data_IF_452379987216
#
_entry.id   IF_452379987216
#
_cell.length_a   1.000
_cell.length_b   1.000
_cell.length_c   1.000
_cell.angle_alpha   90.00
_cell.angle_beta   90.00
_cell.angle_gamma   90.00
#
_symmetry.space_group_name_H-M   'P 1'
#
loop_
_entity.id
_entity.type
_entity.pdbx_description
1 polymer ?
#
# COMPACT_ATOMS: atom_id res chain seq x y z
N UNK A 1 -5.25 12.95 20.09
CA UNK A 1 -4.12 12.25 18.98
C UNK A 1 -5.00 11.92 17.97
N UNK A 2 -4.97 12.49 16.75
CA UNK A 2 -5.83 12.63 15.74
C UNK A 2 -5.31 10.76 14.82
N UNK A 3 -6.46 10.19 15.34
CA UNK A 3 -6.83 8.20 15.43
C UNK A 3 -6.83 8.49 13.10
N UNK A 4 -6.12 9.24 12.55
CA UNK A 4 -6.49 8.84 11.41
C UNK A 4 -5.82 7.84 10.64
N UNK A 5 -6.45 6.73 9.74
CA UNK A 5 -5.93 5.75 9.11
C UNK A 5 -5.37 6.05 7.86
N UNK A 6 -3.85 5.64 7.93
CA UNK A 6 -3.21 6.15 6.82
C UNK A 6 -3.59 6.00 5.30
N UNK A 7 -4.00 4.94 4.92
CA UNK A 7 -4.64 4.18 3.97
C UNK A 7 -6.34 5.37 3.28
N UNK A 8 -6.42 5.52 3.98
CA UNK A 8 -7.89 6.98 4.00
C UNK A 8 -7.49 7.67 3.53
N UNK A 9 -6.42 8.37 4.31
CA UNK A 9 -5.87 9.86 3.90
C UNK A 9 -4.93 9.66 3.05
N UNK A 10 -4.00 9.02 2.42
CA UNK A 10 -3.56 8.89 1.59
C UNK A 10 -4.06 9.04 0.18
N UNK A 11 -4.91 7.45 0.69
CA UNK A 11 -5.46 6.97 -1.13
C UNK A 11 -6.04 8.24 -1.86
N UNK A 12 -6.90 9.74 -1.40
CA UNK A 12 -7.93 10.57 -2.50
C UNK A 12 -6.22 11.23 -3.08
N UNK A 13 -4.99 11.58 -2.19
CA UNK A 13 -3.84 11.95 -2.89
C UNK A 13 -3.30 11.11 -3.57
N UNK A 14 -3.26 9.96 -3.56
CA UNK A 14 -2.77 9.28 -4.68
C UNK A 14 -3.54 8.83 -5.49
N UNK A 15 -4.70 8.88 -5.71
CA UNK A 15 -5.51 8.38 -6.99
C UNK A 15 -5.09 9.05 -8.04
N UNK A 16 -5.29 10.42 -8.10
CA UNK A 16 -5.32 11.23 -9.81
C UNK A 16 -3.94 10.40 -10.16
N UNK A 17 -2.87 9.96 -9.44
CA UNK A 17 -1.45 9.59 -9.81
C UNK A 17 -1.11 8.11 -10.11
N UNK A 18 -2.27 7.52 -9.88
CA UNK A 18 -2.43 5.60 -10.16
C UNK A 18 -3.24 5.82 -11.57
N UNK A 19 -3.77 6.88 -12.11
CA UNK A 19 -4.13 6.72 -13.63
C UNK A 19 -3.05 6.03 -14.45
N UNK A 20 -3.40 4.82 -15.62
CA UNK A 20 -2.77 4.39 -16.45
C UNK A 20 -1.71 5.40 -17.29
N UNK A 21 -2.57 6.57 -17.64
CA UNK A 21 -1.93 7.77 -18.34
C UNK A 21 -1.11 8.52 -17.53
N UNK A 22 -0.32 8.40 -16.46
CA UNK A 22 0.41 9.16 -15.65
C UNK A 22 1.89 7.88 -15.94
N UNK A 23 1.97 6.79 -15.95
CA UNK A 23 2.58 6.17 -15.62
C UNK A 23 3.49 6.49 -16.23
N UNK A 24 4.12 6.27 -18.08
CA UNK A 24 5.02 7.42 -18.89
C UNK A 24 5.42 8.35 -18.16
N UNK A 25 4.64 9.26 -18.03
CA UNK A 25 4.58 10.57 -17.60
C UNK A 25 5.52 10.76 -16.26
N UNK A 26 5.65 10.22 -15.20
CA UNK A 26 5.94 10.34 -14.21
C UNK A 26 7.43 9.29 -13.78
N UNK A 27 7.57 8.36 -14.81
CA UNK A 27 8.79 7.66 -14.97
C UNK A 27 10.10 9.13 -15.73
N UNK A 28 9.30 9.58 -16.70
CA UNK A 28 10.08 10.72 -17.43
C UNK A 28 10.07 11.46 -16.95
N UNK A 29 9.09 11.97 -16.36
CA UNK A 29 9.42 13.59 -15.40
C UNK A 29 10.43 13.40 -14.11
N UNK A 30 10.74 12.08 -13.30
CA UNK A 30 11.65 12.09 -12.87
C UNK A 30 12.85 11.77 -13.34
N UNK A 31 13.33 11.10 -14.52
CA UNK A 31 14.74 11.26 -15.52
C UNK A 31 14.32 12.51 -15.63
N UNK A 32 14.04 13.09 -16.19
CA UNK A 32 14.06 14.17 -16.28
C UNK A 32 14.56 15.72 -15.31
N UNK A 33 14.04 15.42 -14.35
CA UNK A 33 14.50 16.21 -12.94
C UNK A 33 15.80 15.45 -12.66
N UNK A 34 15.99 14.47 -12.72
CA UNK A 34 17.09 14.26 -12.30
C UNK A 34 18.61 14.48 -12.78
N UNK A 35 18.53 14.49 -14.45
CA UNK A 35 19.09 14.99 -15.00
C UNK A 35 19.22 16.44 -15.13
N UNK A 36 18.52 17.28 -15.05
CA UNK A 36 18.46 18.74 -15.02
C UNK A 36 19.70 19.14 -13.83
N UNK A 37 19.14 18.39 -12.59
CA UNK A 37 19.84 18.65 -11.30
C UNK A 37 21.13 18.13 -11.48
N UNK A 38 21.66 17.11 -12.76
CA UNK A 38 22.95 16.71 -13.02
C UNK A 38 23.57 17.74 -13.77
N UNK A 39 22.67 17.95 -14.57
CA UNK A 39 23.48 19.38 -15.88
C UNK A 39 23.65 20.59 -15.07
N UNK A 40 22.84 21.10 -13.96
CA UNK A 40 22.82 21.74 -13.16
C UNK A 40 24.67 21.80 -12.33
N UNK A 41 24.63 20.39 -11.58
CA UNK A 41 25.91 19.90 -11.16
C UNK A 41 27.25 20.14 -12.07
N UNK A 42 27.28 19.56 -13.06
CA UNK A 42 28.54 19.46 -14.10
C UNK A 42 28.68 20.02 -15.27
N UNK A 43 27.26 21.27 -15.24
CA UNK A 43 27.38 21.26 -16.83
C UNK A 43 27.31 21.09 -17.74
N UNK A 44 27.64 19.14 -18.08
CA UNK A 44 26.80 18.76 -19.17
C UNK A 44 27.15 17.59 -18.87
N UNK A 45 26.00 16.31 -19.54
CA UNK A 45 25.98 15.41 -19.51
C UNK A 45 26.74 14.22 -19.96
N UNK A 46 27.88 13.72 -20.27
CA UNK A 46 28.44 12.93 -20.87
C UNK A 46 27.49 11.42 -21.03
N UNK A 47 26.70 10.91 -21.42
CA UNK A 47 25.80 9.53 -21.66
C UNK A 47 26.67 8.20 -21.37
N UNK A 48 28.06 8.60 -22.36
CA UNK A 48 28.47 7.35 -22.91
C UNK A 48 30.03 7.03 -22.17
N UNK A 49 30.19 8.50 -20.86
CA UNK A 49 30.96 7.97 -20.01
C UNK A 49 31.24 7.26 -18.91
N UNK A 50 31.90 6.08 -18.51
CA UNK A 50 32.16 5.16 -18.22
C UNK A 50 31.50 5.68 -16.46
N UNK A 51 30.84 5.98 -15.76
CA UNK A 51 30.01 5.73 -14.47
C UNK A 51 31.20 5.46 -13.00
N UNK A 52 31.34 6.43 -12.54
CA UNK A 52 32.00 6.21 -11.07
C UNK A 52 31.23 6.19 -10.06
N UNK A 53 31.62 5.33 -8.98
CA UNK A 53 30.67 5.55 -7.97
C UNK A 53 30.03 6.80 -7.21
N UNK A 54 30.95 8.21 -7.55
CA UNK A 54 30.78 9.19 -7.15
C UNK A 54 29.82 9.88 -8.05
N UNK A 55 30.05 9.52 -9.44
CA UNK A 55 28.86 9.87 -10.48
C UNK A 55 27.51 9.32 -10.19
N UNK A 56 27.32 8.18 -9.41
CA UNK A 56 26.01 7.45 -9.39
C UNK A 56 25.56 7.86 -7.95
N UNK A 57 26.92 8.36 -6.76
CA UNK A 57 26.35 8.84 -5.74
C UNK A 57 25.26 10.16 -6.15
N UNK A 58 25.79 10.84 -6.92
CA UNK A 58 25.24 12.16 -7.25
C UNK A 58 23.40 11.72 -8.07
N UNK A 59 23.98 10.36 -9.00
CA UNK A 59 22.20 10.08 -9.38
C UNK A 59 21.05 10.23 -8.75
N UNK A 60 21.78 8.91 -7.24
CA UNK A 60 21.12 8.73 -6.70
C UNK A 60 20.51 9.76 -5.29
N UNK A 61 21.12 10.63 -4.79
CA UNK A 61 21.00 11.49 -4.41
C UNK A 61 20.20 12.53 -5.04
N UNK A 62 19.97 12.71 -6.16
CA UNK A 62 19.09 14.01 -7.46
C UNK A 62 18.00 13.43 -7.27
N UNK A 63 17.96 11.57 -7.14
CA UNK A 63 16.57 10.80 -7.70
C UNK A 63 15.70 10.95 -6.02
N UNK A 64 16.47 10.43 -5.28
CA UNK A 64 16.37 11.21 -3.81
C UNK A 64 15.59 12.05 -3.53
N UNK A 65 15.87 13.34 -3.82
CA UNK A 65 15.68 14.89 -3.60
C UNK A 65 14.11 14.88 -4.11
N UNK A 66 14.45 14.65 -5.18
CA UNK A 66 12.72 14.14 -6.17
C UNK A 66 11.64 13.69 -5.74
N UNK A 67 12.51 12.81 -5.41
CA UNK A 67 11.65 11.77 -4.62
C UNK A 67 10.44 12.00 -3.10
N UNK A 68 11.47 13.19 -2.02
CA UNK A 68 10.98 13.86 -1.08
C UNK A 68 10.43 14.88 -1.71
N UNK A 69 10.68 15.46 -2.67
CA UNK A 69 9.72 16.48 -3.41
C UNK A 69 8.61 15.91 -3.63
N UNK A 70 8.17 15.23 -4.29
CA UNK A 70 7.18 14.67 -4.47
C UNK A 70 6.08 13.99 -3.82
N UNK A 71 6.87 13.47 -2.32
CA UNK A 71 6.07 13.49 -1.16
C UNK A 71 5.63 14.32 -0.39
N UNK A 72 6.35 14.98 -0.40
CA UNK A 72 6.40 16.56 0.56
C UNK A 72 4.54 17.39 -0.58
N UNK A 73 4.73 17.06 -1.77
CA UNK A 73 3.89 17.68 -2.37
C UNK A 73 2.71 17.27 -2.10
N UNK A 74 2.67 15.89 -2.31
CA UNK A 74 1.66 14.11 -2.40
C UNK A 74 0.73 14.16 -1.51
N UNK A 75 1.74 13.42 -0.48
CA UNK A 75 1.41 12.88 0.55
C UNK A 75 1.52 13.79 1.99
N UNK A 76 2.69 14.41 2.18
CA UNK A 76 2.40 15.25 3.05
C UNK A 76 1.31 16.25 4.05
N UNK A 77 0.73 16.89 2.84
CA UNK A 77 -0.07 17.77 2.75
C UNK A 77 -1.71 16.89 3.04
N UNK A 78 -1.57 15.73 2.69
CA UNK A 78 -3.00 14.77 2.87
C UNK A 78 -2.69 13.87 4.88
N UNK A 79 -1.85 13.38 4.78
CA UNK A 79 -1.19 13.00 5.97
C UNK A 79 -1.55 14.08 7.24
N UNK A 80 -1.16 15.63 7.02
CA UNK A 80 -1.25 16.40 7.96
C UNK A 80 -0.22 16.28 9.03
N UNK A 81 0.59 15.46 9.36
CA UNK A 81 1.59 14.65 9.97
C UNK A 81 3.23 15.36 9.78
N UNK A 82 3.80 15.43 11.45
CA UNK A 82 5.28 15.93 11.16
C UNK A 82 6.14 14.27 10.30
N UNK A 83 6.85 14.46 9.82
CA UNK A 83 7.70 13.56 8.92
C UNK A 83 8.35 12.60 9.68
N UNK A 84 8.62 12.30 10.94
CA UNK A 84 9.20 11.62 11.88
C UNK A 84 8.67 10.21 12.83
N UNK A 85 7.69 10.47 12.91
CA UNK A 85 7.06 9.27 14.30
C UNK A 85 6.01 8.71 14.00
N UNK A 86 5.95 7.80 12.51
CA UNK A 86 5.12 6.46 12.15
C UNK A 86 6.19 5.31 12.13
N UNK A 87 6.58 4.87 13.15
CA UNK A 87 6.72 3.11 13.18
C UNK A 87 5.88 2.44 12.40
N UNK A 88 5.66 2.77 10.71
CA UNK A 88 4.61 2.02 10.29
C UNK A 88 5.60 0.57 9.65
N UNK A 89 4.78 -0.43 10.01
CA UNK A 89 5.29 -1.40 9.26
C UNK A 89 5.14 -2.32 7.84
N UNK A 90 4.48 -1.10 7.13
CA UNK A 90 4.25 -1.21 6.13
C UNK A 90 4.87 -0.11 4.83
N UNK A 91 5.11 -0.61 3.17
CA UNK A 91 6.00 0.05 2.47
C UNK A 91 5.62 1.78 2.59
N UNK A 92 4.74 2.57 2.68
CA UNK A 92 4.12 3.50 3.40
C UNK A 92 5.34 4.10 4.52
N UNK A 93 5.48 3.20 5.25
CA UNK A 93 6.89 3.28 6.35
C UNK A 93 8.00 3.85 5.84
N UNK A 94 8.27 2.70 4.45
CA UNK A 94 9.23 3.41 3.50
C UNK A 94 9.33 3.82 3.08
N UNK A 95 8.25 4.90 2.46
CA UNK A 95 7.68 5.94 1.94
C UNK A 95 8.41 7.25 2.79
N UNK A 96 8.17 7.31 4.07
CA UNK A 96 8.82 8.56 4.95
C UNK A 96 9.69 8.99 5.16
N UNK A 97 10.84 7.33 4.64
CA UNK A 97 11.88 6.99 5.10
C UNK A 97 12.88 6.64 3.40
N UNK A 98 12.31 7.26 2.49
CA UNK A 98 12.74 7.09 0.89
C UNK A 98 14.34 7.76 1.01
N UNK A 99 14.74 8.87 1.86
CA UNK A 99 15.74 9.68 2.05
C UNK A 99 16.77 8.51 2.94
N UNK A 100 16.71 7.60 3.17
CA UNK A 100 17.83 6.49 3.64
C UNK A 100 18.68 6.24 3.34
N UNK A 101 19.01 6.52 1.60
CA UNK A 101 19.97 6.09 0.95
C UNK A 101 21.04 6.84 0.99
N UNK A 102 20.66 8.03 1.35
CA UNK A 102 21.47 9.59 1.62
C UNK A 102 22.44 9.48 0.07
N UNK A 103 22.03 9.30 -0.96
CA UNK A 103 22.50 9.39 -2.22
C UNK A 103 23.47 7.72 -1.79
N UNK A 104 23.25 6.96 -1.33
CA UNK A 104 24.42 5.74 -1.20
C UNK A 104 24.18 4.99 -2.49
N UNK A 105 25.03 4.69 -3.45
CA UNK A 105 24.94 4.44 -4.81
C UNK A 105 26.23 3.63 -5.35
N UNK A 106 26.45 2.62 -6.15
CA UNK A 106 27.47 1.78 -6.83
C UNK A 106 27.68 1.87 -7.90
N UNK A 107 28.57 2.04 -9.00
CA UNK A 107 28.60 1.92 -10.27
C UNK A 107 28.29 0.44 -10.95
N UNK A 108 26.71 -0.42 -10.84
CA UNK A 108 26.74 -1.34 -11.22
C UNK A 108 26.78 -1.60 -12.31
N UNK A 109 26.90 -0.35 -13.14
CA UNK A 109 26.21 -0.79 -15.16
C UNK A 109 27.68 0.25 -15.52
N UNK A 110 27.66 0.24 -16.85
CA UNK A 110 28.60 0.72 -17.48
C UNK A 110 29.32 2.10 -17.47
N UNK A 111 28.47 2.35 -17.94
CA UNK A 111 27.93 4.07 -18.69
C UNK A 111 26.62 4.83 -17.69
N UNK A 112 26.96 6.08 -17.96
CA UNK A 112 25.67 7.32 -16.89
C UNK A 112 24.64 7.04 -17.36
N UNK A 113 24.26 6.72 -18.74
CA UNK A 113 23.28 6.72 -19.45
C UNK A 113 22.24 5.35 -18.67
N UNK A 114 23.20 4.05 -18.39
CA UNK A 114 22.59 3.06 -18.14
C UNK A 114 22.09 3.36 -16.61
N UNK A 115 22.99 4.03 -15.69
CA UNK A 115 22.84 4.06 -14.49
C UNK A 115 21.64 5.04 -14.43
N UNK A 116 21.35 5.99 -14.90
CA UNK A 116 20.60 6.92 -14.85
C UNK A 116 18.77 6.15 -15.43
N UNK A 117 19.25 5.24 -16.78
CA UNK A 117 17.64 4.79 -16.87
C UNK A 117 17.00 4.06 -15.71
N UNK A 118 18.25 3.33 -14.64
CA UNK A 118 18.42 2.39 -13.61
C UNK A 118 17.96 3.09 -12.61
N UNK A 119 18.40 4.04 -12.08
CA UNK A 119 18.11 5.08 -10.45
C UNK A 119 17.75 6.02 -10.46
N UNK A 120 16.92 6.49 -11.91
CA UNK A 120 16.23 7.63 -12.24
C UNK A 120 14.37 6.78 -12.86
N UNK A 121 14.15 6.25 -11.81
CA UNK A 121 12.60 5.22 -11.62
C UNK A 121 12.21 5.79 -11.23
N UNK A 122 11.00 6.18 -10.82
CA UNK A 122 10.07 6.34 -9.68
C UNK A 122 9.82 5.38 -9.05
N UNK A 123 10.38 5.32 -7.50
CA UNK A 123 10.35 4.44 -7.01
C UNK A 123 8.57 3.97 -6.67
N UNK A 124 7.71 4.70 -5.93
CA UNK A 124 6.27 4.19 -5.76
C UNK A 124 5.26 4.07 -7.03
N UNK A 125 6.02 3.63 -8.70
CA UNK A 125 5.00 2.44 -9.33
C UNK A 125 4.26 1.83 -8.55
N UNK A 126 5.06 0.37 -7.66
CA UNK A 126 4.37 -0.39 -7.60
C UNK A 126 3.29 -0.38 -6.25
N UNK A 127 3.46 0.74 -5.72
CA UNK A 127 2.18 0.93 -4.68
C UNK A 127 1.00 1.88 -5.91
N UNK A 128 1.11 2.55 -6.74
CA UNK A 128 0.53 3.16 -7.39
C UNK A 128 -0.37 2.01 -8.49
N UNK A 129 0.30 1.23 -8.67
CA UNK A 129 -0.51 -0.20 -9.20
C UNK A 129 -1.59 -0.47 -8.08
N UNK A 130 -1.08 -0.54 -6.97
CA UNK A 130 -1.92 -1.47 -6.21
C UNK A 130 -3.09 -0.40 -5.56
N UNK A 131 -2.56 0.78 -6.00
CA UNK A 131 -3.63 2.15 -5.78
C UNK A 131 -4.57 1.55 -7.41
N UNK A 132 -4.37 1.62 -8.50
CA UNK A 132 -5.12 1.24 -9.69
C UNK A 132 -5.84 0.27 -9.47
N UNK A 133 -5.65 -0.56 -9.10
CA UNK A 133 -6.13 -1.90 -8.69
C UNK A 133 -7.29 -1.95 -7.80
N UNK A 134 -7.08 -1.22 -6.79
CA UNK A 134 -7.79 -1.12 -5.46
C UNK A 134 -9.09 -0.30 -5.94
N UNK A 135 -8.89 0.34 -6.81
CA UNK A 135 -9.75 1.34 -7.55
C UNK A 135 -10.85 1.00 -8.15
N UNK A 136 -10.54 -0.09 -8.98
CA UNK A 136 -10.87 -1.03 -10.17
C UNK A 136 -11.63 -1.80 -9.37
N UNK A 137 -10.93 -2.61 -8.43
CA UNK A 137 -12.05 -3.44 -7.38
C UNK A 137 -12.96 -3.07 -7.10
N UNK A 138 -13.15 -2.25 -6.42
CA UNK A 138 -13.75 -0.83 -5.52
C UNK A 138 -14.83 -0.48 -6.42
N UNK A 139 -15.12 -0.08 -7.57
CA UNK A 139 -16.05 0.22 -8.43
C UNK A 139 -16.72 -1.10 -9.38
N UNK A 140 -15.77 -2.22 -9.58
CA UNK A 140 -16.68 -3.38 -9.93
C UNK A 140 -17.43 -4.31 -9.59
N UNK A 141 -17.33 -3.82 -8.06
CA UNK A 141 -18.28 -4.75 -6.62
C UNK A 141 -19.45 -3.70 -6.60
N UNK A 142 -20.54 -4.55 -6.32
CA UNK A 142 -22.09 -3.92 -6.17
C UNK A 142 -22.74 -5.13 -5.26
N UNK A 143 -23.44 -4.51 -4.95
CA UNK A 143 -24.40 -5.07 -3.90
C UNK A 143 -24.15 -4.62 -1.91
N UNK A 144 -24.66 -4.99 -1.04
CA UNK A 144 -24.18 -4.75 0.14
C UNK A 144 -22.88 -4.07 -0.13
N UNK A 145 -22.97 -3.34 1.14
CA UNK A 145 -21.36 -2.65 1.72
C UNK A 145 -20.35 -3.85 2.51
N UNK A 146 -21.37 -4.92 2.92
CA UNK A 146 -20.71 -6.47 3.57
C UNK A 146 -20.15 -7.27 2.06
N UNK A 147 -21.15 -7.41 0.68
CA UNK A 147 -20.72 -7.77 -0.10
C UNK A 147 -19.56 -7.61 -0.58
N UNK A 148 -19.90 -6.25 -0.76
CA UNK A 148 -18.72 -5.15 -1.83
C UNK A 148 -17.23 -5.70 -1.04
N UNK A 149 -17.16 -5.33 0.03
CA UNK A 149 -16.20 -5.43 1.03
C UNK A 149 -15.55 -7.14 0.66
N UNK A 150 -15.94 -8.07 0.87
CA UNK A 150 -16.00 -9.81 0.65
C UNK A 150 -15.75 -9.74 -1.00
N UNK A 151 -16.02 -9.36 -1.92
CA UNK A 151 -15.95 -9.30 -3.46
C UNK A 151 -14.48 -8.72 -3.36
N UNK A 152 -14.60 -7.45 -3.38
CA UNK A 152 -13.36 -6.87 -3.18
C UNK A 152 -11.72 -7.30 -2.90
N UNK A 153 -12.25 -7.48 -1.74
CA UNK A 153 -10.94 -8.50 -1.00
C UNK A 153 -10.75 -9.83 -2.41
N UNK A 154 -11.62 -10.47 -2.21
CA UNK A 154 -11.42 -11.84 -2.75
C UNK A 154 -10.78 -11.57 -4.24
N UNK A 155 -11.36 -10.49 -5.29
CA UNK A 155 -10.83 -9.87 -5.95
C UNK A 155 -8.88 -9.61 -5.68
N UNK A 156 -9.13 -8.78 -5.05
CA UNK A 156 -7.48 -8.17 -4.51
C UNK A 156 -6.61 -9.47 -4.71
N UNK A 157 -6.92 -10.92 -3.34
CA UNK A 157 -6.02 -11.45 -3.22
C UNK A 157 -5.73 -12.53 -4.58
N UNK A 158 -6.85 -12.82 -5.57
CA UNK A 158 -6.37 -13.07 -6.44
C UNK A 158 -5.71 -12.35 -7.86
N UNK A 159 -5.44 -11.26 -7.84
CA UNK A 159 -4.92 -10.55 -8.33
C UNK A 159 -2.82 -10.33 -7.64
N UNK A 160 -3.13 -10.22 -6.77
CA UNK A 160 -2.16 -10.21 -6.02
C UNK A 160 -1.48 -12.20 -6.38
N UNK A 161 -1.64 -12.47 -5.98
CA UNK A 161 -1.56 -14.00 -6.43
C UNK A 161 -0.87 -14.18 -8.34
N UNK A 162 -1.50 -13.68 -8.44
CA UNK A 162 -1.28 -13.48 -10.22
C UNK A 162 -0.07 -13.01 -10.58
N UNK A 163 0.06 -11.99 -10.33
CA UNK A 163 1.31 -10.97 -10.42
C UNK A 163 2.75 -11.54 -10.61
N UNK A 164 2.59 -12.74 -9.47
CA UNK A 164 4.07 -13.38 -8.76
C UNK A 164 4.16 -14.98 -9.54
N UNK A 165 3.82 -15.19 -10.80
CA UNK A 165 3.91 -16.68 -11.24
C UNK A 165 5.53 -16.77 -11.30
N UNK A 166 6.14 -16.41 -11.56
CA UNK A 166 7.68 -16.85 -11.85
C UNK A 166 8.09 -16.90 -10.18
N UNK A 167 7.90 -18.23 -9.53
CA UNK A 167 7.84 -18.30 -8.13
C UNK A 167 9.09 -19.48 -7.95
N UNK A 168 9.89 -18.53 -7.72
CA UNK A 168 11.72 -18.93 -7.68
C UNK A 168 11.69 -19.81 -6.22
N UNK A 169 11.23 -21.11 -5.96
CA UNK A 169 10.72 -21.60 -5.03
C UNK A 169 11.12 -21.41 -3.81
N UNK A 170 10.22 -20.18 -3.07
CA UNK A 170 9.81 -19.85 -2.00
C UNK A 170 9.06 -20.64 -1.33
N UNK A 171 9.39 -20.95 -0.10
CA UNK A 171 8.61 -21.79 0.92
C UNK A 171 7.09 -20.75 1.52
N UNK A 172 6.77 -21.85 1.72
CA UNK A 172 4.84 -21.38 1.52
C UNK A 172 4.09 -20.75 2.36
N UNK A 173 5.53 -20.17 3.55
CA UNK A 173 5.62 -18.94 4.40
C UNK A 173 6.14 -17.90 4.15
N UNK A 174 6.33 -17.38 3.71
CA UNK A 174 6.45 -15.96 3.29
C UNK A 174 6.11 -15.67 2.03
N UNK A 175 4.70 -15.53 1.75
CA UNK A 175 4.38 -15.27 0.45
C UNK A 175 3.10 -13.93 0.49
N UNK A 176 2.67 -13.61 1.68
CA UNK A 176 2.21 -12.51 2.00
C UNK A 176 3.29 -11.55 2.72
N UNK A 177 4.52 -11.63 3.16
CA UNK A 177 5.51 -10.51 3.00
C UNK A 177 5.67 -10.01 1.77
N UNK A 178 6.28 -10.78 1.06
CA UNK A 178 6.54 -10.19 -0.35
C UNK A 178 5.50 -9.52 -1.44
N UNK A 179 4.09 -10.05 -1.15
CA UNK A 179 3.16 -9.46 -2.10
C UNK A 179 2.39 -7.85 -1.84
N UNK A 180 2.67 -7.63 -0.60
CA UNK A 180 2.27 -5.96 -0.27
C UNK A 180 1.30 -6.30 0.18
N UNK A 181 -0.06 -7.67 0.23
CA UNK A 181 -0.74 -7.86 0.78
C UNK A 181 -2.08 -6.86 1.82
N UNK A 182 -0.90 -6.53 2.85
CA UNK A 182 -1.41 -5.31 3.88
C UNK A 182 -1.88 -3.57 2.72
N UNK A 183 -0.72 -4.03 2.65
CA UNK A 183 -0.79 -2.28 1.17
C UNK A 183 -2.61 -2.83 0.54
N UNK A 184 -1.89 -3.63 0.34
CA UNK A 184 -3.39 -3.69 -0.79
C UNK A 184 -4.71 -4.00 -0.83
N UNK A 185 -4.84 -4.90 0.36
CA UNK A 185 -5.97 -4.72 1.47
C UNK A 185 -6.44 -3.14 1.90
N UNK A 186 -5.38 -2.74 2.39
CA UNK A 186 -5.98 -1.29 3.09
C UNK A 186 -6.39 -0.27 1.85
N UNK A 187 -5.28 -0.35 0.87
CA UNK A 187 -6.06 0.16 -0.58
C UNK A 187 -7.21 0.13 -0.97
N UNK A 188 -7.39 -1.25 -1.10
CA UNK A 188 -8.96 -1.60 -1.31
C UNK A 188 -9.91 -1.51 -0.48
N UNK A 189 -9.70 -1.58 0.91
CA UNK A 189 -10.77 -1.06 1.98
C UNK A 189 -10.99 0.29 1.97
N UNK A 190 -9.91 1.50 1.59
CA UNK A 190 -10.01 2.81 1.24
C UNK A 190 -10.58 2.97 0.32
N UNK A 191 -10.33 2.61 -0.80
CA UNK A 191 -11.29 2.83 -1.99
C UNK A 191 -12.42 2.34 -2.01
N UNK A 192 -12.96 1.59 -1.65
CA UNK A 192 -14.45 1.28 -0.90
C UNK A 192 -15.33 2.34 -0.80
N UNK A 193 -14.59 3.21 0.02
CA UNK A 193 -15.14 4.20 0.92
C UNK A 193 -16.64 3.90 1.70
N UNK A 194 -16.08 2.39 2.54
CA UNK A 194 -17.63 2.53 3.52
C UNK A 194 -17.78 3.02 4.69
N UNK A 195 -18.67 3.28 5.05
CA UNK A 195 -18.44 3.83 6.82
C UNK A 195 -18.40 3.03 7.73
N UNK A 196 -17.30 3.56 8.97
CA UNK A 196 -17.01 2.99 9.89
C UNK A 196 -15.95 1.76 10.04
N UNK A 197 -15.21 1.70 8.65
CA UNK A 197 -14.13 0.59 8.34
C UNK A 197 -13.15 1.34 8.85
N UNK A 198 -11.98 0.73 9.09
CA UNK A 198 -10.45 1.13 9.34
C UNK A 198 -9.72 0.40 8.64
N UNK A 199 -9.30 0.67 7.26
CA UNK A 199 -8.72 0.04 6.63
C UNK A 199 -7.33 -0.73 6.62
N UNK A 200 -6.51 -0.02 7.96
CA UNK A 200 -5.27 -0.51 8.46
C UNK A 200 -6.15 -2.03 9.14
N UNK A 201 -7.04 -1.92 9.65
CA UNK A 201 -7.80 -2.86 10.34
C UNK A 201 -7.93 -4.07 10.03
N UNK A 202 -8.44 -3.74 8.57
CA UNK A 202 -8.95 -5.24 7.41
C UNK A 202 -7.93 -5.26 7.34
N UNK A 203 -6.62 -4.62 6.50
CA UNK A 203 -5.32 -5.32 6.46
C UNK A 203 -4.84 -6.08 7.54
N UNK A 204 -4.70 -5.99 8.42
CA UNK A 204 -4.07 -6.54 9.59
C UNK A 204 -5.01 -7.76 9.89
N UNK A 205 -6.10 -7.61 9.66
CA UNK A 205 -7.16 -8.80 9.66
C UNK A 205 -7.00 -9.86 9.00
N UNK A 206 -6.18 -9.27 7.45
CA UNK A 206 -6.44 -10.92 6.69
C UNK A 206 -4.64 -10.92 6.94
N UNK A 207 -3.34 -10.24 7.33
CA UNK A 207 -2.46 -10.83 7.68
C UNK A 207 -2.29 -11.60 8.80
N UNK A 208 -3.10 -11.95 9.98
CA UNK A 208 -3.72 -12.58 11.17
C UNK A 208 -4.28 -13.82 10.57
N UNK A 209 -4.99 -14.08 9.26
CA UNK A 209 -5.28 -15.15 8.75
C UNK A 209 -4.37 -15.63 8.24
N UNK A 210 -3.51 -14.77 7.23
CA UNK A 210 -2.14 -15.55 6.27
C UNK A 210 -1.43 -16.28 7.07
N UNK A 211 -0.79 -15.69 8.32
CA UNK A 211 0.04 -16.16 9.44
C UNK A 211 -0.14 -17.51 10.36
N UNK A 212 -1.68 -18.24 9.73
CA UNK A 212 -2.39 -19.27 10.60
C UNK A 212 -1.78 -20.46 9.88
N UNK A 213 -1.20 -21.66 10.69
CA UNK A 213 -0.91 -22.74 9.87
C UNK A 213 -1.70 -23.04 10.04
N UNK A 214 -2.22 -23.46 8.93
CA UNK A 214 -3.14 -24.81 8.25
C UNK A 214 -3.32 -25.97 7.84
N UNK A 215 -3.08 -27.22 8.68
CA UNK A 215 -3.04 -28.43 8.81
C UNK A 215 -3.83 -28.80 7.57
N UNK A 216 -4.74 -28.80 7.13
CA UNK A 216 -6.32 -29.21 6.51
C UNK A 216 -6.21 -28.08 5.08
N UNK A 217 -5.64 -27.46 4.74
CA UNK A 217 -5.24 -26.58 3.08
C UNK A 217 -5.04 -27.52 2.31
N UNK A 218 -5.13 -27.46 1.12
CA UNK A 218 -4.44 -27.56 -0.33
C UNK A 218 -3.16 -26.62 0.05
N UNK A 219 -2.18 -27.40 0.06
CA UNK A 219 -0.93 -26.61 0.47
C UNK A 219 -0.67 -25.57 -1.38
N UNK A 220 -0.35 -24.20 -0.82
CA UNK A 220 -0.63 -22.82 -1.52
C UNK A 220 0.27 -23.68 -3.05
N UNK A 221 -0.71 -24.36 -4.26
CA UNK A 221 -0.06 -24.43 -5.04
C UNK A 221 0.64 -22.66 -5.71
N UNK A 222 1.23 -23.52 -6.91
CA UNK A 222 1.94 -22.63 -7.71
C UNK A 222 0.80 -21.51 -8.46
N UNK A 223 -0.61 -22.18 -8.68
CA UNK A 223 -1.28 -21.87 -9.82
C UNK A 223 -2.82 -21.26 -8.84
N UNK A 224 -2.88 -21.44 -7.48
CA UNK A 224 -4.17 -21.09 -7.36
C UNK A 224 -3.73 -21.18 -5.31
N UNK A 225 -5.00 -19.76 -5.02
CA UNK A 225 -4.47 -19.79 -3.35
C UNK A 225 -5.74 -20.71 -3.13
N UNK A 226 -5.63 -21.16 -1.88
CA UNK A 226 -6.88 -21.83 -1.33
C UNK A 226 -7.97 -21.19 -1.39
N UNK A 227 -9.05 -21.60 -1.31
CA UNK A 227 -10.38 -21.03 -2.00
C UNK A 227 -11.15 -20.97 -0.30
N UNK A 228 -10.39 -21.99 0.79
CA UNK A 228 -10.71 -21.64 2.36
C UNK A 228 -10.03 -20.41 2.51
N UNK A 229 -9.04 -19.93 2.35
CA UNK A 229 -8.47 -18.63 2.35
C UNK A 229 -9.14 -17.60 1.99
N UNK A 230 -9.35 -17.20 1.15
CA UNK A 230 -9.35 -16.07 0.08
C UNK A 230 -11.56 -15.88 0.76
N UNK A 231 -12.00 -16.92 1.38
CA UNK A 231 -13.48 -16.91 1.88
C UNK A 231 -13.44 -16.15 3.22
N UNK A 232 -12.06 -16.50 4.19
CA UNK A 232 -12.34 -16.27 5.27
C UNK A 232 -11.50 -14.90 5.46
N UNK A 233 -10.87 -14.43 4.08
CA UNK A 233 -10.01 -13.25 4.52
C UNK A 233 -11.21 -12.56 3.96
N UNK A 234 -11.85 -12.45 2.94
CA UNK A 234 -13.22 -11.47 2.52
C UNK A 234 -14.00 -11.59 3.71
N UNK A 235 -14.35 -12.60 4.53
CA UNK A 235 -15.27 -12.69 5.30
C UNK A 235 -14.97 -11.82 6.51
N UNK A 236 -13.56 -11.84 7.16
CA UNK A 236 -12.84 -11.14 8.16
C UNK A 236 -13.23 -9.51 7.67
N UNK A 237 -12.78 -9.19 6.54
CA UNK A 237 -13.36 -7.55 6.03
C UNK A 237 -14.28 -7.13 5.75
N UNK A 238 -15.47 -8.23 5.31
CA UNK A 238 -16.67 -7.80 5.98
C UNK A 238 -17.18 -7.30 6.93
N UNK A 239 -17.20 -8.39 7.78
CA UNK A 239 -17.58 -8.09 9.66
C UNK A 239 -16.61 -6.81 10.13
N UNK A 240 -15.49 -6.38 9.43
CA UNK A 240 -15.03 -4.68 9.69
C UNK A 240 -15.99 -3.60 9.37
N UNK A 241 -16.47 -3.91 8.53
CA UNK A 241 -17.95 -3.21 7.67
C UNK A 241 -18.92 -2.78 8.92
N UNK A 242 -19.50 -4.26 9.47
CA UNK A 242 -20.26 -4.13 10.57
C UNK A 242 -19.82 -3.92 11.61
N UNK A 243 -18.90 -3.68 11.91
CA UNK A 243 -18.25 -3.82 13.42
C UNK A 243 -18.57 -2.06 13.84
N UNK A 244 -18.24 -1.26 12.34
CA UNK A 244 -18.39 0.27 12.72
C UNK A 244 -19.81 0.86 13.42
N UNK A 245 -20.67 0.17 12.85
CA UNK A 245 -22.24 0.19 13.08
C UNK A 245 -22.79 0.29 14.53
N UNK A 246 -22.15 -0.45 15.09
CA UNK A 246 -22.47 -0.33 16.68
C UNK A 246 -22.55 0.88 17.31
N UNK A 247 -23.35 1.72 18.11
CA UNK A 247 -22.85 2.86 18.86
C UNK A 247 -22.64 1.59 20.52
N UNK A 248 -21.55 2.16 21.18
CA UNK A 248 -21.13 1.97 22.51
C UNK A 248 -22.02 2.71 23.12
N UNK A 249 -22.89 1.81 23.71
CA UNK A 249 -23.82 1.79 24.77
C UNK A 249 -23.44 0.70 25.39
N UNK A 250 -23.37 0.88 27.10
CA UNK A 250 -22.77 -0.38 27.63
C UNK A 250 -24.22 -1.02 28.39
N UNK A 251 -24.54 -2.23 28.18
CA UNK A 251 -25.37 -3.09 28.74
C UNK A 251 -26.00 -2.55 30.49
N UNK A 252 -26.83 -1.90 30.89
CA UNK A 252 -27.25 -1.21 31.93
C UNK A 252 -28.71 -1.89 31.71
N UNK A 253 -28.94 -3.11 31.97
CA UNK A 253 -30.31 -3.89 32.25
C UNK A 253 -30.55 -2.95 33.50
N UNK A 254 -31.57 -2.40 33.43
CA UNK A 254 -32.54 -2.44 34.56
C UNK A 254 -34.35 -2.77 34.69
N UNK A 255 -34.14 -4.29 34.62
CA UNK A 255 -35.71 -4.31 35.19
C UNK A 255 -36.06 -3.72 35.69
N UNK A 256 -37.55 -3.50 35.39
CA UNK A 256 -38.95 -2.76 36.58
C UNK A 256 -39.61 -3.36 35.93
N UNK A 257 -39.73 -4.41 36.10
CA UNK A 257 -41.45 -5.30 36.02
C UNK A 257 -42.13 -4.85 37.59
N UNK A 258 -42.65 -4.61 37.48
CA UNK A 258 -44.13 -4.22 38.67
C UNK A 258 -43.34 -5.17 39.83
N UNK A 259 -44.00 -4.00 40.82
CA UNK A 259 -44.53 -4.08 42.31
C UNK A 259 -46.08 -3.01 42.52
N UNK A 260 -47.11 -3.79 42.24
CA UNK A 260 -48.22 -3.73 42.54
C UNK A 260 -48.53 -4.10 44.01
N UNK A 261 -48.76 -3.28 45.08
CA UNK A 261 -49.49 -4.14 46.23
C UNK A 261 -49.70 -3.14 47.28
N UNK A 262 -50.90 -2.48 47.07
CA UNK A 262 -51.64 -2.31 48.32
C UNK A 262 -51.07 -2.29 49.68
N UNK A 263 -50.95 -1.85 50.88
CA UNK A 263 -52.24 -1.99 52.08
C UNK A 263 -51.50 -1.14 53.53
N UNK A 264 -52.68 0.15 53.67
CA UNK A 264 -52.71 0.72 54.83
C UNK A 264 -52.41 1.90 54.71
#
# INVERSE_FOLDING_TARGET
>A
MFDQDPFTVCYPALLPWAQPSQRDDLHLAMRTAVERSLVVLWGHIDPEKPATDADVHAIVAASDAYVQGWFDAVIRPAALYPPNNWGWPSSLGAWLDASKSHGRGKALRHTIAQNLDFFARFPFWGTLELVEHAEHAARTTTGTPRQRAADATAEALRWAWARHADRLGWDDAEWYEYVEVHELIGWTTAALQLPGVRPSQAADRVEEIAGQKWEDWSPWTSDELPAPFIAQAAQAVADCVTAGAAPSSPPWSSGSEHDRADKS
#
